data_IF_101013295064
#
_entry.id   IF_101013295064
#
_cell.length_a   1.000
_cell.length_b   1.000
_cell.length_c   1.000
_cell.angle_alpha   90.00
_cell.angle_beta   90.00
_cell.angle_gamma   90.00
#
_symmetry.space_group_name_H-M   'P 1'
#
loop_
_entity.id
_entity.type
_entity.pdbx_description
1 polymer ?
#
# COMPACT_ATOMS: atom_id res chain seq x y z
N UNK A 1 20.71 -2.10 -6.64
CA UNK A 1 21.37 -2.89 -6.15
C UNK A 1 21.49 -3.33 -7.88
N UNK A 2 22.87 -3.53 -8.21
CA UNK A 2 23.08 -4.44 -9.43
C UNK A 2 24.06 -5.38 -9.56
N UNK A 3 24.15 -6.73 -10.02
CA UNK A 3 25.15 -7.79 -10.41
C UNK A 3 25.28 -7.87 -11.33
N UNK A 4 26.75 -8.20 -11.39
CA UNK A 4 27.72 -8.32 -12.57
C UNK A 4 28.08 -9.76 -13.07
N UNK A 5 27.93 -10.55 -12.16
CA UNK A 5 28.24 -11.82 -12.07
C UNK A 5 28.90 -12.60 -10.72
N UNK A 6 29.77 -11.24 -10.61
CA UNK A 6 30.77 -11.66 -9.94
C UNK A 6 29.79 -11.26 -7.94
N UNK A 7 29.82 -10.02 -7.89
CA UNK A 7 29.76 -9.33 -6.71
C UNK A 7 28.13 -8.06 -7.55
N UNK A 8 27.54 -7.64 -6.18
CA UNK A 8 26.16 -6.92 -5.91
C UNK A 8 27.07 -5.34 -5.51
N UNK A 9 26.81 -4.31 -6.87
CA UNK A 9 26.30 -3.03 -6.25
C UNK A 9 25.42 -2.19 -5.75
N UNK A 10 25.61 -1.35 -4.73
CA UNK A 10 24.25 -0.98 -4.15
C UNK A 10 24.43 0.37 -4.57
N UNK A 11 23.46 1.25 -4.63
CA UNK A 11 23.24 2.79 -3.85
C UNK A 11 21.72 2.69 -3.72
N UNK A 12 21.91 3.80 -2.22
CA UNK A 12 20.41 4.09 -2.08
C UNK A 12 20.45 4.95 -1.02
N UNK A 13 19.79 6.08 -0.65
CA UNK A 13 19.97 7.25 -0.43
C UNK A 13 18.57 7.77 0.04
N UNK A 14 17.81 8.64 0.70
CA UNK A 14 16.59 9.25 0.93
C UNK A 14 16.77 10.31 0.11
N UNK A 15 15.17 10.65 -0.67
CA UNK A 15 15.03 11.39 -1.81
C UNK A 15 14.03 10.93 -2.72
N UNK A 16 13.77 12.04 -3.64
CA UNK A 16 13.32 11.34 -5.17
C UNK A 16 14.46 10.80 -5.38
N UNK A 17 14.30 9.47 -6.45
CA UNK A 17 14.73 8.95 -6.97
C UNK A 17 15.61 9.74 -8.24
N UNK A 18 15.07 10.41 -8.79
CA UNK A 18 15.52 11.70 -9.81
C UNK A 18 16.67 12.62 -9.02
N UNK A 19 16.91 12.70 -7.71
CA UNK A 19 17.62 13.21 -6.56
C UNK A 19 19.04 12.39 -6.00
N UNK A 20 18.26 11.32 -5.81
CA UNK A 20 19.29 10.18 -5.42
C UNK A 20 20.12 9.43 -6.66
N UNK A 21 19.82 9.63 -7.96
CA UNK A 21 20.27 9.30 -8.91
C UNK A 21 20.80 10.31 -10.21
N UNK A 22 21.57 10.39 -10.55
CA UNK A 22 22.73 11.15 -11.84
C UNK A 22 23.24 10.31 -13.28
N UNK A 23 23.70 10.82 -14.00
CA UNK A 23 24.00 10.15 -14.49
C UNK A 23 25.48 9.30 -14.59
N UNK A 24 26.40 10.47 -13.38
CA UNK A 24 27.56 9.40 -12.97
C UNK A 24 27.12 8.35 -11.54
N UNK A 25 26.08 8.66 -10.87
CA UNK A 25 25.56 7.69 -10.26
C UNK A 25 25.57 6.41 -11.11
N UNK A 26 24.71 6.59 -12.15
CA UNK A 26 24.03 5.42 -13.04
C UNK A 26 25.05 4.56 -13.58
N UNK A 27 26.00 5.49 -13.80
CA UNK A 27 27.06 4.91 -14.90
C UNK A 27 28.20 4.00 -13.93
N UNK A 28 28.12 4.33 -12.68
CA UNK A 28 29.04 3.33 -11.45
C UNK A 28 28.07 1.98 -11.20
N UNK A 29 26.69 1.93 -11.58
CA UNK A 29 26.72 0.71 -11.42
C UNK A 29 26.05 -0.27 -12.86
N UNK A 30 27.18 -0.99 -12.99
CA UNK A 30 27.52 -1.76 -14.07
C UNK A 30 27.04 -3.01 -13.59
N UNK A 31 26.09 -4.10 -15.06
CA UNK A 31 25.75 -5.40 -14.40
C UNK A 31 24.68 -5.66 -15.42
N UNK A 32 24.01 -6.62 -15.19
CA UNK A 32 22.90 -7.43 -16.04
C UNK A 32 21.75 -7.96 -15.03
N UNK A 33 22.38 -7.83 -13.82
CA UNK A 33 20.74 -7.97 -13.14
C UNK A 33 20.62 -7.09 -11.76
N UNK A 34 19.46 -6.42 -11.87
CA UNK A 34 19.08 -5.10 -11.06
C UNK A 34 18.11 -5.31 -10.03
N UNK A 35 17.69 -4.71 -9.05
CA UNK A 35 17.17 -4.57 -8.43
C UNK A 35 17.15 -3.29 -8.02
N UNK A 36 15.32 -2.70 -7.92
CA UNK A 36 15.32 -1.30 -7.60
C UNK A 36 14.13 -1.21 -6.44
N UNK A 37 13.93 -0.10 -5.56
CA UNK A 37 12.85 -0.30 -4.57
C UNK A 37 12.52 1.69 -4.23
N UNK A 38 11.52 1.53 -4.63
CA UNK A 38 11.00 3.24 -3.72
C UNK A 38 10.12 3.15 -2.67
N UNK A 39 10.58 3.21 -1.45
CA UNK A 39 10.20 3.41 -0.12
C UNK A 39 8.87 4.48 0.27
N UNK A 40 8.02 4.32 0.47
CA UNK A 40 6.67 5.16 1.11
C UNK A 40 7.04 5.24 2.59
N UNK A 41 7.90 6.18 3.09
CA UNK A 41 8.03 5.91 5.00
C UNK A 41 7.08 6.22 5.65
N UNK A 42 6.43 5.50 6.14
CA UNK A 42 5.15 4.93 7.23
C UNK A 42 5.27 5.53 8.52
N UNK A 43 6.55 5.37 9.13
CA UNK A 43 6.88 5.96 10.72
C UNK A 43 7.46 6.63 10.62
N UNK A 44 7.87 7.07 11.57
CA UNK A 44 8.49 8.24 12.29
C UNK A 44 10.21 7.97 12.66
N UNK A 45 10.36 6.09 12.68
CA UNK A 45 11.33 5.92 13.13
C UNK A 45 12.07 5.43 11.61
N UNK A 46 11.39 5.80 10.38
CA UNK A 46 11.85 5.42 9.45
C UNK A 46 12.86 5.83 8.41
N UNK A 47 12.98 7.45 9.25
CA UNK A 47 13.74 7.96 8.12
C UNK A 47 15.23 8.07 8.33
N UNK A 48 15.68 6.79 8.24
CA UNK A 48 17.20 6.38 7.69
C UNK A 48 17.39 5.92 6.74
N UNK A 49 18.34 6.23 6.03
CA UNK A 49 19.07 5.65 5.08
C UNK A 49 19.44 3.93 5.03
N UNK A 50 19.08 3.53 5.80
CA UNK A 50 19.39 2.27 6.45
C UNK A 50 18.07 1.16 6.29
N UNK A 51 17.59 2.35 6.71
CA UNK A 51 15.57 1.65 6.19
C UNK A 51 15.59 1.54 4.94
N UNK A 52 16.15 2.55 3.78
CA UNK A 52 15.94 2.22 2.62
C UNK A 52 16.28 0.92 1.80
N UNK A 53 15.41 0.37 0.79
CA UNK A 53 15.88 -0.77 0.01
C UNK A 53 16.59 -0.32 -1.32
N UNK A 54 17.46 -1.69 -2.01
CA UNK A 54 17.62 -3.47 -0.80
C UNK A 54 18.49 -3.33 -0.09
N UNK A 55 17.68 -4.26 0.74
CA UNK A 55 18.16 -4.77 1.91
C UNK A 55 19.61 -5.89 1.57
N UNK A 56 20.81 -5.15 1.77
CA UNK A 56 21.93 -6.28 1.78
C UNK A 56 22.29 -7.63 2.90
N UNK A 57 22.61 -8.76 2.00
CA UNK A 57 22.89 -9.90 3.35
C UNK A 57 24.29 -10.34 2.69
N UNK A 58 25.00 -10.77 3.26
CA UNK A 58 25.79 -11.60 2.88
C UNK A 58 25.87 -13.03 2.99
N UNK A 59 26.75 -14.52 1.87
CA UNK A 59 26.30 -15.31 2.05
C UNK A 59 27.80 -15.87 1.97
N UNK A 60 28.06 -15.89 2.74
CA UNK A 60 30.09 -16.35 2.54
C UNK A 60 30.73 -15.27 1.94
N UNK A 61 31.50 -15.07 0.61
CA UNK A 61 31.76 -14.38 0.45
C UNK A 61 30.67 -13.20 -0.69
N UNK A 62 29.87 -14.15 -1.38
CA UNK A 62 28.75 -13.32 -1.77
C UNK A 62 27.59 -12.57 -1.25
N UNK A 63 27.09 -11.55 -1.96
CA UNK A 63 26.32 -11.18 -1.92
C UNK A 63 24.70 -10.77 -2.45
N UNK A 64 23.43 -11.04 -1.43
CA UNK A 64 22.21 -10.72 -1.87
C UNK A 64 21.89 -9.39 -2.15
N UNK A 65 20.93 -8.98 -3.14
CA UNK A 65 20.25 -7.60 -2.49
C UNK A 65 18.22 -7.78 -2.75
N UNK A 66 17.74 -7.53 -2.08
CA UNK A 66 16.59 -7.94 -1.45
C UNK A 66 15.66 -6.79 -1.34
N UNK A 67 14.53 -6.55 -2.35
CA UNK A 67 13.66 -5.72 -2.05
C UNK A 67 11.98 -5.98 -1.94
N UNK A 68 11.23 -5.89 -1.15
CA UNK A 68 10.05 -6.11 -0.37
C UNK A 68 9.04 -5.05 -0.34
N UNK A 69 7.88 -5.60 -1.50
CA UNK A 69 6.52 -4.55 -1.39
C UNK A 69 5.39 -5.80 0.03
N UNK A 70 5.29 -4.85 1.08
CA UNK A 70 4.08 -5.80 2.19
C UNK A 70 4.43 -5.35 3.07
N UNK A 71 4.18 -6.17 4.11
CA UNK A 71 4.55 -6.59 5.85
C UNK A 71 4.62 -7.44 6.41
N UNK A 72 5.39 -8.02 7.17
CA UNK A 72 5.73 -9.00 7.76
C UNK A 72 5.13 -9.32 8.71
N UNK A 73 3.98 -10.22 9.80
CA UNK A 73 3.45 -9.96 11.02
C UNK A 73 4.15 -10.75 12.35
N UNK A 74 5.31 -10.98 11.86
CA UNK A 74 5.61 -12.14 12.76
C UNK A 74 7.44 -11.55 12.94
N UNK A 75 7.88 -10.28 11.92
CA UNK A 75 9.13 -9.88 12.27
C UNK A 75 9.79 -9.74 13.40
N UNK A 76 9.36 -9.50 14.82
CA UNK A 76 9.79 -9.24 16.09
C UNK A 76 10.05 -11.09 16.62
N UNK A 77 9.60 -12.04 15.99
CA UNK A 77 10.29 -13.20 16.84
C UNK A 77 11.21 -13.53 15.65
N UNK A 78 10.90 -13.36 14.19
CA UNK A 78 12.24 -13.24 13.11
C UNK A 78 13.54 -12.69 13.65
N UNK A 79 13.57 -11.24 14.02
CA UNK A 79 14.18 -10.85 14.70
C UNK A 79 14.88 -11.47 15.98
N UNK A 80 14.30 -11.77 17.25
CA UNK A 80 15.15 -12.01 17.86
C UNK A 80 15.59 -13.52 18.27
N UNK A 81 14.77 -14.37 17.24
CA UNK A 81 15.82 -15.47 16.42
C UNK A 81 17.49 -14.77 15.95
N UNK A 82 17.14 -13.72 14.81
CA UNK A 82 18.49 -13.71 14.41
C UNK A 82 19.69 -13.15 15.04
N UNK A 83 18.98 -12.38 16.03
CA UNK A 83 20.12 -11.90 17.40
C UNK A 83 20.43 -12.81 18.03
N UNK A 84 19.55 -14.15 18.67
CA UNK A 84 20.17 -14.99 19.48
C UNK A 84 21.38 -16.13 18.19
N UNK A 85 21.31 -15.87 17.17
CA UNK A 85 21.95 -16.58 15.87
C UNK A 85 23.24 -15.05 15.60
N UNK A 86 23.53 -14.23 16.67
CA UNK A 86 24.50 -13.67 16.43
C UNK A 86 24.19 -13.06 15.25
N UNK A 87 23.20 -12.11 14.50
CA UNK A 87 22.84 -11.61 12.96
C UNK A 87 22.52 -10.43 13.55
N UNK A 88 23.74 -9.73 13.45
CA UNK A 88 23.37 -7.97 13.28
C UNK A 88 22.54 -7.20 12.65
N UNK A 89 21.80 -6.63 12.97
CA UNK A 89 20.53 -6.08 12.14
C UNK A 89 20.60 -4.29 12.67
N UNK A 90 20.54 -3.72 11.59
CA UNK A 90 20.79 -2.11 11.17
C UNK A 90 19.63 -1.20 11.16
N UNK A 91 18.67 -2.03 10.75
CA UNK A 91 17.16 -1.20 10.77
C UNK A 91 15.60 -1.94 11.46
N UNK A 92 15.51 -1.23 11.90
CA UNK A 92 13.88 -1.55 12.14
C UNK A 92 13.46 -2.34 11.09
N UNK A 93 13.34 -2.63 10.26
CA UNK A 93 12.66 -3.13 8.99
C UNK A 93 12.23 -4.58 9.22
N UNK A 94 11.26 -5.00 8.57
CA UNK A 94 10.93 -6.50 8.30
C UNK A 94 11.56 -6.73 7.31
N UNK A 95 11.72 -6.05 6.29
CA UNK A 95 12.62 -6.02 4.86
C UNK A 95 13.99 -6.50 5.16
N UNK A 96 14.74 -6.34 6.11
CA UNK A 96 15.85 -6.29 6.61
C UNK A 96 15.98 -7.85 7.12
N UNK A 97 14.91 -8.02 8.24
CA UNK A 97 15.11 -9.39 8.61
C UNK A 97 14.99 -10.59 7.62
N UNK A 98 13.71 -10.84 6.82
CA UNK A 98 13.77 -11.39 5.58
C UNK A 98 15.24 -11.54 4.83
N UNK A 99 15.92 -10.65 4.45
CA UNK A 99 17.38 -10.81 3.99
C UNK A 99 17.73 -11.34 4.66
N UNK A 100 18.12 -10.92 6.11
CA UNK A 100 19.21 -11.53 6.87
C UNK A 100 18.83 -13.32 7.50
N UNK A 101 17.36 -13.39 7.33
CA UNK A 101 17.00 -14.83 7.20
C UNK A 101 17.47 -15.60 6.07
N UNK A 102 17.16 -15.38 4.85
CA UNK A 102 17.20 -15.72 3.84
C UNK A 102 18.96 -15.96 3.86
N UNK A 103 19.69 -14.63 3.88
CA UNK A 103 21.18 -15.50 3.97
C UNK A 103 21.42 -16.19 4.71
N UNK A 104 21.66 -16.01 6.41
CA UNK A 104 21.70 -17.29 7.10
C UNK A 104 20.86 -18.96 7.32
N UNK A 105 20.13 -18.85 6.19
CA UNK A 105 19.63 -20.35 5.83
C UNK A 105 20.47 -20.38 4.82
N UNK A 106 21.01 -19.55 3.37
CA UNK A 106 21.49 -20.00 2.17
C UNK A 106 23.12 -20.45 2.86
N UNK A 107 23.12 -19.95 3.41
CA UNK A 107 24.63 -20.48 4.26
C UNK A 107 24.68 -21.51 4.91
N UNK A 108 24.32 -22.20 5.40
CA UNK A 108 23.79 -23.94 5.88
C UNK A 108 23.46 -24.83 5.17
N UNK A 109 22.23 -23.83 3.58
CA UNK A 109 22.12 -24.79 2.99
C UNK A 109 23.28 -25.09 1.74
N UNK A 110 23.96 -24.02 1.52
CA UNK A 110 24.45 -23.81 0.67
C UNK A 110 23.70 -23.51 -1.05
N UNK A 111 22.87 -23.20 -0.63
CA UNK A 111 21.70 -23.26 -2.21
C UNK A 111 20.75 -21.79 -1.99
N UNK A 112 20.82 -20.61 -2.71
CA UNK A 112 19.90 -19.40 -2.47
C UNK A 112 18.43 -20.11 -2.63
N UNK A 113 18.55 -20.84 -3.62
CA UNK A 113 17.08 -21.36 -3.74
C UNK A 113 16.25 -21.78 -2.74
N UNK A 114 17.01 -23.13 -2.20
CA UNK A 114 16.44 -23.64 -1.16
C UNK A 114 16.36 -22.73 -0.01
N UNK A 115 17.33 -21.73 0.51
CA UNK A 115 17.09 -20.87 1.02
C UNK A 115 16.22 -19.69 1.45
N UNK A 116 15.76 -19.36 -0.03
CA UNK A 116 14.29 -18.56 -0.41
C UNK A 116 13.28 -19.36 0.42
N UNK A 117 12.76 -20.99 -0.25
CA UNK A 117 12.18 -21.52 0.08
C UNK A 117 11.49 -21.87 1.57
N UNK A 118 12.84 -22.58 2.64
CA UNK A 118 12.91 -22.50 4.08
C UNK A 118 12.74 -21.22 4.70
N UNK A 119 12.73 -19.99 3.93
CA UNK A 119 12.53 -18.26 4.73
C UNK A 119 10.89 -18.41 3.97
N UNK A 120 10.24 -18.91 3.03
CA UNK A 120 8.82 -18.77 2.94
C UNK A 120 8.37 -18.98 3.65
N UNK A 121 8.71 -20.63 4.14
CA UNK A 121 8.24 -21.32 5.12
C UNK A 121 8.16 -21.07 6.97
N UNK A 122 8.94 -19.96 7.31
CA UNK A 122 8.46 -19.38 8.41
C UNK A 122 8.31 -17.33 8.48
N UNK A 123 8.20 -17.24 6.76
CA UNK A 123 7.89 -15.76 6.70
C UNK A 123 6.06 -15.89 6.80
N UNK A 124 5.73 -14.64 7.71
CA UNK A 124 3.89 -14.33 8.19
C UNK A 124 4.13 -13.42 7.56
N UNK A 125 3.01 -13.41 7.42
CA UNK A 125 2.08 -11.93 6.10
C UNK A 125 2.20 -11.56 4.80
N UNK A 126 2.04 -10.29 4.02
CA UNK A 126 1.96 -9.74 2.76
C UNK A 126 3.82 -9.71 2.54
N UNK A 127 4.26 -10.40 1.30
CA UNK A 127 5.20 -9.90 0.45
C UNK A 127 5.16 -10.64 -0.87
N UNK A 128 5.25 -9.38 -1.83
CA UNK A 128 5.80 -9.52 -2.89
C UNK A 128 7.58 -9.32 -3.01
N UNK A 129 8.44 -9.66 -3.52
CA UNK A 129 9.74 -10.01 -3.19
C UNK A 129 10.43 -10.03 -4.39
N UNK A 130 11.76 -9.25 -4.58
CA UNK A 130 12.64 -9.71 -5.88
C UNK A 130 14.04 -9.49 -5.10
N UNK A 131 15.00 -10.68 -4.99
CA UNK A 131 16.20 -11.09 -4.59
C UNK A 131 17.30 -10.67 -5.57
N UNK A 132 17.95 -10.15 -5.91
CA UNK A 132 19.53 -10.20 -7.01
C UNK A 132 20.03 -10.98 -6.11
N UNK A 133 20.56 -11.79 -7.02
CA UNK A 133 22.27 -12.30 -6.55
C UNK A 133 23.11 -11.62 -7.58
N UNK A 134 24.73 -11.84 -7.78
CA UNK A 134 25.52 -11.44 -8.59
C UNK A 134 24.70 -11.54 -10.22
N UNK A 135 24.18 -13.14 -10.38
CA UNK A 135 24.33 -13.60 -11.61
C UNK A 135 22.33 -14.21 -11.90
N UNK A 136 21.77 -13.89 -10.40
CA UNK A 136 20.66 -14.30 -10.90
C UNK A 136 19.32 -13.56 -10.45
N UNK A 137 18.20 -13.11 -10.80
CA UNK A 137 17.35 -12.56 -10.15
C UNK A 137 16.06 -13.42 -9.49
N UNK A 138 15.88 -13.52 -8.54
CA UNK A 138 14.65 -14.45 -7.79
C UNK A 138 13.13 -13.41 -7.51
N UNK A 139 11.73 -13.85 -7.92
CA UNK A 139 10.98 -13.65 -7.54
C UNK A 139 9.96 -14.11 -7.08
N UNK A 140 9.62 -13.90 -5.88
CA UNK A 140 8.33 -14.98 -5.28
C UNK A 140 7.38 -13.77 -4.64
N UNK A 141 6.58 -14.42 -3.99
CA UNK A 141 5.36 -14.20 -3.46
C UNK A 141 4.60 -14.82 -2.45
N UNK A 142 4.24 -14.21 -1.54
CA UNK A 142 3.76 -14.69 0.11
C UNK A 142 2.71 -16.04 -0.48
N UNK A 143 1.96 -17.06 0.65
CA UNK A 143 1.28 -17.74 0.20
C UNK A 143 -0.60 -17.52 -0.18
N UNK A 144 -0.78 -16.15 0.29
CA UNK A 144 -2.14 -15.61 -0.23
C UNK A 144 -1.99 -14.62 -1.27
N UNK A 145 -1.16 -14.19 -2.12
CA UNK A 145 -0.97 -13.44 -3.34
C UNK A 145 -1.61 -12.03 -2.52
N UNK A 146 -1.31 -11.41 -1.70
CA UNK A 146 -1.82 -10.16 -0.67
C UNK A 146 -1.11 -9.20 -1.41
N UNK A 147 -0.24 -8.71 -1.93
CA UNK A 147 0.79 -7.81 -2.57
C UNK A 147 0.90 -8.27 -4.10
N UNK A 148 0.27 -7.62 -5.26
CA UNK A 148 0.68 -7.54 -6.80
C UNK A 148 2.71 -7.75 -6.90
N UNK A 149 2.21 -8.68 -7.72
CA UNK A 149 3.76 -8.98 -8.53
C UNK A 149 3.51 -9.46 -9.92
N UNK A 150 4.03 -8.88 -10.90
CA UNK A 150 4.05 -9.91 -12.63
C UNK A 150 5.25 -9.49 -13.02
N UNK A 151 5.46 -10.18 -13.96
CA UNK A 151 6.70 -10.35 -15.35
C UNK A 151 6.61 -10.12 -16.53
N UNK A 152 7.38 -9.49 -17.26
CA UNK A 152 7.30 -9.27 -18.34
C UNK A 152 8.29 -9.52 -19.24
N UNK A 153 8.54 -9.57 -20.89
CA UNK A 153 9.50 -10.13 -21.55
C UNK A 153 10.11 -8.59 -22.20
N UNK A 154 11.49 -8.15 -22.35
CA UNK A 154 12.05 -7.52 -23.14
C UNK A 154 11.65 -7.71 -24.49
N UNK A 155 11.03 -6.70 -25.49
CA UNK A 155 11.97 -7.28 -27.05
C UNK A 155 13.26 -7.62 -27.40
N UNK A 156 13.57 -8.13 -28.23
CA UNK A 156 14.59 -9.21 -29.17
C UNK A 156 15.08 -9.84 -27.87
N UNK A 157 14.45 -10.13 -27.08
CA UNK A 157 15.54 -11.63 -25.90
C UNK A 157 16.04 -10.83 -24.99
N UNK A 158 15.89 -8.71 -24.62
CA UNK A 158 17.35 -8.13 -23.85
C UNK A 158 17.03 -8.93 -22.19
N UNK A 159 15.71 -9.55 -22.35
CA UNK A 159 16.05 -9.87 -20.68
C UNK A 159 14.23 -10.20 -20.00
N UNK A 160 14.55 -9.97 -19.04
CA UNK A 160 13.36 -10.15 -18.13
C UNK A 160 12.89 -9.01 -17.35
N UNK A 161 11.55 -8.48 -16.95
CA UNK A 161 11.52 -7.40 -15.66
C UNK A 161 10.26 -7.99 -14.79
N UNK A 162 10.54 -7.57 -13.84
CA UNK A 162 9.57 -7.89 -12.33
C UNK A 162 9.05 -6.48 -12.28
N UNK A 163 7.70 -6.55 -11.86
CA UNK A 163 7.54 -5.09 -11.43
C UNK A 163 6.17 -5.62 -10.10
N UNK A 164 6.32 -4.64 -9.36
CA UNK A 164 4.87 -4.84 -8.67
C UNK A 164 3.50 -4.68 -9.56
N UNK A 165 3.43 -4.00 -10.91
CA UNK A 165 2.67 -3.18 -11.34
C UNK A 165 2.68 -3.17 -12.61
N UNK A 166 1.72 -3.67 -13.89
CA UNK A 166 1.97 -4.18 -15.32
C UNK A 166 2.58 -2.39 -15.95
N UNK A 167 2.28 -1.23 -15.32
CA UNK A 167 2.72 0.23 -15.82
C UNK A 167 4.15 0.44 -15.91
N UNK A 168 4.60 -0.38 -14.86
CA UNK A 168 6.24 -0.55 -14.10
C UNK A 168 6.95 -1.62 -15.58
N UNK A 169 6.03 -2.19 -16.08
CA UNK A 169 6.24 -3.30 -17.89
C UNK A 169 6.32 -1.90 -19.09
N UNK A 170 4.85 -1.16 -18.69
CA UNK A 170 5.13 -0.24 -20.20
C UNK A 170 6.28 0.95 -20.32
N UNK A 171 6.58 1.10 -18.93
CA UNK A 171 7.65 2.00 -19.08
C UNK A 171 9.04 1.64 -19.92
N UNK A 172 9.29 0.60 -19.49
CA UNK A 172 10.11 -0.10 -20.31
C UNK A 172 10.36 -0.72 -21.69
N UNK A 173 8.85 -0.74 -21.64
CA UNK A 173 8.76 -1.67 -23.06
C UNK A 173 8.87 -3.16 -22.95
N UNK A 174 8.42 -3.67 -21.74
CA UNK A 174 8.62 -4.74 -21.64
C UNK A 174 6.86 -5.55 -21.85
N UNK A 175 6.83 -6.68 -22.80
CA UNK A 175 5.33 -6.92 -22.93
C UNK A 175 4.92 -8.01 -21.28
N UNK A 176 4.17 -7.83 -20.99
CA UNK A 176 3.03 -8.56 -20.04
C UNK A 176 3.04 -9.71 -20.08
N UNK A 177 3.96 -10.90 -19.48
CA UNK A 177 3.81 -12.17 -19.43
C UNK A 177 2.72 -12.96 -18.74
N UNK A 178 2.56 -12.72 -17.00
CA UNK A 178 1.67 -13.16 -16.15
C UNK A 178 2.18 -12.37 -15.01
N UNK A 179 1.55 -12.77 -14.10
CA UNK A 179 1.14 -12.39 -12.15
C UNK A 179 2.64 -13.78 -11.59
N UNK A 180 3.50 -13.10 -10.25
CA UNK A 180 3.93 -14.29 -10.06
C UNK A 180 2.32 -14.77 -9.33
N UNK A 181 2.67 -16.02 -8.91
CA UNK A 181 1.30 -17.12 -8.16
C UNK A 181 1.62 -16.86 -6.88
N UNK A 182 0.91 -16.78 -5.64
CA UNK A 182 0.92 -17.63 -4.46
C UNK A 182 1.99 -18.17 -4.58
N UNK A 183 2.60 -18.05 -2.89
CA UNK A 183 3.81 -19.22 -2.88
C UNK A 183 4.94 -19.21 -4.08
N UNK A 184 4.65 -18.90 -4.93
CA UNK A 184 5.53 -19.34 -6.54
C UNK A 184 7.04 -18.59 -5.98
N UNK A 185 7.91 -19.20 -6.56
CA UNK A 185 9.61 -18.96 -6.77
C UNK A 185 9.81 -18.88 -8.31
N UNK A 186 10.15 -17.79 -8.53
CA UNK A 186 10.38 -17.20 -10.63
C UNK A 186 11.85 -16.92 -9.82
N UNK A 187 13.04 -17.95 -10.99
CA UNK A 187 14.18 -17.84 -11.27
C UNK A 187 14.57 -17.27 -12.20
N UNK A 188 15.33 -15.86 -12.99
CA UNK A 188 16.14 -15.54 -14.13
C UNK A 188 17.25 -15.85 -14.20
N UNK A 189 17.39 -15.78 -15.03
CA UNK A 189 19.19 -16.51 -15.30
C UNK A 189 19.33 -16.29 -16.65
N UNK A 190 20.87 -16.55 -16.56
CA UNK A 190 21.42 -16.64 -18.43
C UNK A 190 20.88 -18.05 -19.21
N UNK A 191 20.54 -18.99 -18.20
CA UNK A 191 19.89 -20.28 -18.97
C UNK A 191 18.65 -20.37 -18.98
N UNK A 192 17.86 -19.40 -19.08
CA UNK A 192 16.29 -18.80 -18.55
C UNK A 192 15.70 -18.62 -17.58
N UNK A 193 13.69 -18.80 -17.63
CA UNK A 193 13.08 -18.63 -16.43
C UNK A 193 12.87 -19.94 -16.00
N UNK A 194 12.88 -20.11 -14.69
CA UNK A 194 12.26 -21.07 -13.93
C UNK A 194 11.48 -21.28 -13.10
N UNK A 195 10.44 -21.81 -12.87
CA UNK A 195 9.73 -21.64 -11.72
C UNK A 195 9.25 -22.76 -11.13
N UNK A 196 8.91 -22.31 -9.27
CA UNK A 196 8.47 -23.69 -8.86
C UNK A 196 7.17 -23.08 -7.61
N UNK A 197 6.72 -24.14 -7.32
CA UNK A 197 5.76 -24.06 -5.79
C UNK A 197 7.13 -23.95 -4.61
N UNK A 198 6.72 -22.67 -4.13
CA UNK A 198 8.41 -22.29 -3.02
C UNK A 198 7.34 -23.05 -1.22
N UNK A 199 6.18 -22.69 -1.64
CA UNK A 199 5.30 -22.96 -0.24
C UNK A 199 4.04 -23.15 -0.92
N UNK A 200 3.13 -24.03 -0.27
CA UNK A 200 1.86 -24.38 -0.47
C UNK A 200 0.96 -22.97 -0.83
N UNK A 201 0.19 -22.50 -1.82
CA UNK A 201 -0.43 -21.85 -2.18
C UNK A 201 -1.59 -21.89 -1.38
N UNK A 202 -1.77 -20.40 -0.12
CA UNK A 202 -3.04 -20.87 0.66
C UNK A 202 -4.50 -20.22 0.06
N UNK A 203 -5.51 -19.37 1.00
CA UNK A 203 -6.47 -18.75 0.62
C UNK A 203 -6.19 -18.03 -0.38
N UNK A 204 -6.29 -17.79 -1.58
CA UNK A 204 -5.86 -16.35 -2.55
C UNK A 204 -6.33 -15.23 -1.62
N UNK A 205 -6.12 -13.79 -1.81
CA UNK A 205 -6.22 -13.16 -0.74
C UNK A 205 -5.72 -11.69 -1.29
N UNK A 206 -5.77 -11.42 -2.43
CA UNK A 206 -5.40 -10.37 -3.06
C UNK A 206 -6.11 -9.34 -2.63
N UNK A 207 -4.95 -8.13 -2.37
CA UNK A 207 -5.52 -6.54 -1.36
C UNK A 207 -6.73 -6.42 -2.44
N UNK A 208 -7.64 -6.01 -2.20
CA UNK A 208 -8.63 -5.17 -2.64
C UNK A 208 -8.76 -4.02 -2.99
N UNK A 209 -7.70 -2.91 -2.13
CA UNK A 209 -7.40 -1.59 -1.87
C UNK A 209 -6.56 -1.10 -2.79
N UNK A 210 -5.92 -2.54 -3.70
CA UNK A 210 -5.14 -1.82 -4.57
C UNK A 210 -6.29 -1.17 -6.10
N UNK A 211 -7.13 -1.93 -6.05
CA UNK A 211 -8.15 -1.06 -6.76
C UNK A 211 -8.76 0.31 -6.41
N UNK A 212 -8.47 0.22 -5.67
CA UNK A 212 -9.68 1.27 -4.68
C UNK A 212 -8.58 2.49 -4.84
N UNK A 213 -7.21 2.55 -4.16
CA UNK A 213 -6.08 3.82 -3.84
C UNK A 213 -4.80 3.05 -4.97
N UNK A 214 -4.06 2.15 -4.24
CA UNK A 214 -2.60 2.02 -4.32
C UNK A 214 -1.89 2.04 -5.64
N UNK A 215 -2.88 1.10 -6.05
CA UNK A 215 -2.47 0.92 -8.08
C UNK A 215 -2.56 1.66 -8.87
N UNK A 216 -1.49 2.25 -9.74
CA UNK A 216 -1.79 3.04 -10.83
C UNK A 216 -3.14 3.11 -11.52
N UNK A 217 -3.64 3.86 -12.09
CA UNK A 217 -5.02 3.60 -13.36
C UNK A 217 -4.72 3.37 -14.52
N UNK A 218 -3.32 3.36 -14.90
CA UNK A 218 -3.49 2.30 -15.91
C UNK A 218 -2.81 1.03 -15.49
N UNK A 219 -2.95 0.78 -14.74
CA UNK A 219 -2.58 -1.11 -14.20
C UNK A 219 -3.49 -2.19 -14.69
N UNK A 220 -3.22 -3.28 -14.75
CA UNK A 220 -3.65 -4.26 -15.11
C UNK A 220 -3.49 -5.41 -14.30
N UNK A 221 -4.15 -5.37 -13.22
CA UNK A 221 -3.52 -6.39 -12.22
C UNK A 221 -4.91 -7.81 -12.49
N UNK A 222 -4.79 -9.15 -12.34
CA UNK A 222 -5.73 -10.05 -12.00
C UNK A 222 -6.90 -9.87 -13.32
N UNK A 223 -6.04 -9.56 -14.87
CA UNK A 223 -6.88 -9.03 -15.96
C UNK A 223 -7.86 -8.07 -15.62
N UNK A 224 -8.48 -7.22 -14.66
CA UNK A 224 -8.99 -6.49 -14.43
C UNK A 224 -8.24 -4.94 -14.58
N UNK A 225 -8.99 -4.10 -15.30
CA UNK A 225 -7.72 -2.88 -15.73
C UNK A 225 -8.49 -2.02 -14.52
N UNK A 226 -7.39 -1.19 -13.35
CA UNK A 226 -7.67 -0.47 -12.43
C UNK A 226 -8.30 0.70 -12.42
N UNK A 227 -8.56 1.26 -14.20
CA UNK A 227 -9.29 1.94 -14.59
C UNK A 227 -10.43 2.08 -14.44
N UNK A 228 -10.49 0.85 -15.11
CA UNK A 228 -12.27 0.51 -15.14
C UNK A 228 -12.98 -0.19 -13.97
N UNK A 229 -12.26 -0.48 -13.07
CA UNK A 229 -12.73 -0.94 -11.96
C UNK A 229 -13.09 0.34 -10.90
N UNK A 230 -12.15 1.16 -11.25
CA UNK A 230 -12.61 2.25 -10.41
C UNK A 230 -13.75 3.26 -11.14
N UNK A 231 -14.08 3.27 -12.49
CA UNK A 231 -15.52 3.85 -13.25
C UNK A 231 -16.61 2.93 -12.77
N UNK A 232 -16.27 1.72 -12.80
CA UNK A 232 -17.26 0.61 -11.90
C UNK A 232 -17.54 0.89 -10.65
N UNK A 233 -16.74 1.19 -9.72
CA UNK A 233 -17.44 1.57 -8.22
C UNK A 233 -18.04 2.91 -8.35
N UNK A 234 -17.68 3.98 -9.26
CA UNK A 234 -18.16 5.20 -9.12
C UNK A 234 -19.95 5.15 -9.87
N UNK A 235 -19.77 3.90 -10.43
CA UNK A 235 -21.68 3.65 -11.33
C UNK A 235 -21.95 2.49 -10.33
N UNK A 236 -21.53 1.95 -9.58
CA UNK A 236 -22.23 1.56 -8.50
C UNK A 236 -22.86 2.29 -7.62
N UNK A 237 -21.94 3.12 -7.01
CA UNK A 237 -22.33 3.98 -5.73
C UNK A 237 -23.07 4.79 -6.09
N UNK A 238 -23.54 5.24 -7.26
CA UNK A 238 -24.86 6.07 -8.13
C UNK A 238 -25.88 5.57 -7.73
N UNK A 239 -25.49 3.74 -7.88
CA UNK A 239 -27.07 3.37 -7.69
C UNK A 239 -27.00 3.07 -6.03
N UNK A 240 -26.58 2.75 -5.32
CA UNK A 240 -26.54 2.97 -4.06
C UNK A 240 -26.72 3.73 -3.28
N UNK A 241 -26.11 5.14 -3.70
CA UNK A 241 -26.44 6.53 -2.81
C UNK A 241 -26.58 7.58 -4.02
N UNK A 242 -27.99 7.46 -4.38
CA UNK A 242 -27.82 8.91 -5.09
C UNK A 242 -28.12 10.35 -4.96
N UNK A 243 -27.33 10.83 -5.45
CA UNK A 243 -28.07 12.35 -4.74
C UNK A 243 -28.69 13.29 -5.36
N UNK A 244 -29.08 14.37 -5.02
CA UNK A 244 -29.98 15.73 -5.79
C UNK A 244 -28.74 16.32 -5.63
N UNK A 245 -28.05 16.90 -7.10
CA UNK A 245 -26.89 17.32 -6.95
C UNK A 245 -27.03 18.77 -8.42
N UNK A 246 -26.27 19.37 -8.60
CA UNK A 246 -25.82 20.33 -10.23
C UNK A 246 -24.72 19.41 -10.63
N UNK A 247 -23.69 18.98 -9.83
CA UNK A 247 -22.56 18.38 -10.72
C UNK A 247 -21.79 17.47 -9.60
N UNK A 248 -21.14 16.47 -10.49
CA UNK A 248 -20.34 15.69 -10.04
C UNK A 248 -18.43 16.07 -9.83
N UNK A 249 -17.91 16.08 -8.85
CA UNK A 249 -16.36 16.41 -8.68
C UNK A 249 -15.50 15.21 -8.46
N UNK A 250 -14.44 15.18 -8.57
CA UNK A 250 -13.63 13.84 -8.31
C UNK A 250 -12.67 14.50 -7.24
N UNK A 251 -12.04 13.83 -6.40
CA UNK A 251 -10.89 14.39 -5.35
C UNK A 251 -9.75 13.71 -6.56
N UNK A 252 -8.73 14.57 -6.72
CA UNK A 252 -7.70 14.17 -7.65
C UNK A 252 -6.36 13.05 -6.42
N UNK A 253 -6.08 12.21 -7.76
CA UNK A 253 -5.91 11.52 -8.99
C UNK A 253 -6.81 10.57 -8.58
N UNK A 254 -7.37 10.27 -7.46
CA UNK A 254 -7.88 8.51 -7.68
C UNK A 254 -9.64 8.84 -7.67
N UNK A 255 -9.77 9.85 -7.33
CA UNK A 255 -11.61 9.68 -7.46
C UNK A 255 -11.90 10.25 -8.69
N UNK A 256 -11.23 10.56 -9.79
CA UNK A 256 -11.60 11.04 -10.96
C UNK A 256 -12.24 10.07 -11.61
N UNK A 257 -11.63 9.03 -12.07
CA UNK A 257 -12.12 7.88 -12.36
C UNK A 257 -13.33 7.55 -12.21
N UNK A 258 -13.76 7.44 -10.65
CA UNK A 258 -15.01 6.64 -10.29
C UNK A 258 -16.19 8.23 -10.11
N UNK A 259 -15.77 9.10 -10.19
CA UNK A 259 -16.41 10.42 -10.08
C UNK A 259 -17.33 10.45 -11.80
N UNK A 260 -16.69 9.95 -12.93
CA UNK A 260 -16.57 10.31 -14.49
C UNK A 260 -17.55 8.74 -14.41
N UNK A 261 -17.33 7.65 -13.89
CA UNK A 261 -18.54 6.44 -13.44
C UNK A 261 -19.85 6.84 -12.58
N UNK A 262 -19.44 7.60 -11.73
CA UNK A 262 -20.58 8.32 -11.33
C UNK A 262 -21.65 9.49 -11.51
N UNK A 263 -20.98 10.07 -12.73
CA UNK A 263 -21.55 11.11 -13.68
C UNK A 263 -22.52 10.35 -14.56
N UNK A 264 -21.43 9.16 -14.86
CA UNK A 264 -22.37 8.73 -16.21
C UNK A 264 -23.44 7.89 -15.77
N UNK A 265 -23.85 7.27 -14.74
CA UNK A 265 -24.74 6.37 -14.09
C UNK A 265 -25.94 7.31 -13.74
N UNK A 266 -25.25 8.33 -12.57
CA UNK A 266 -26.70 9.05 -12.00
C UNK A 266 -27.37 10.35 -13.15
N UNK A 267 -26.43 10.61 -14.60
CA UNK A 267 -27.01 11.40 -15.45
C UNK A 267 -26.49 12.89 -14.89
N UNK A 268 -25.95 13.43 -13.84
CA UNK A 268 -25.68 14.75 -13.09
C UNK A 268 -24.37 15.19 -14.05
N UNK A 269 -24.01 16.40 -14.45
CA UNK A 269 -23.06 16.15 -14.95
C UNK A 269 -21.50 15.99 -14.47
N UNK A 270 -20.55 15.59 -14.98
CA UNK A 270 -18.90 15.95 -14.45
C UNK A 270 -18.04 17.19 -14.66
N UNK A 271 -17.30 17.93 -13.75
CA UNK A 271 -16.51 19.13 -13.94
C UNK A 271 -15.30 18.91 -12.60
N UNK A 272 -14.02 19.39 -13.36
CA UNK A 272 -12.98 19.57 -12.82
C UNK A 272 -12.77 20.79 -12.10
N UNK A 273 -13.54 20.54 -11.03
CA UNK A 273 -13.85 21.47 -9.86
C UNK A 273 -12.86 21.87 -8.97
N UNK A 274 -11.97 20.74 -8.83
CA UNK A 274 -10.35 20.79 -7.81
C UNK A 274 -9.73 20.33 -8.94
N UNK A 275 -8.30 21.49 -9.08
CA UNK A 275 -6.95 20.90 -9.37
C UNK A 275 -6.34 20.78 -8.09
N UNK A 276 -5.36 19.56 -8.48
CA UNK A 276 -3.95 19.26 -7.51
C UNK A 276 -2.79 20.53 -8.19
N UNK A 277 -2.62 20.76 -6.99
CA UNK A 277 -0.78 21.39 -7.56
C UNK A 277 0.17 20.20 -8.14
N UNK A 278 0.48 20.01 -8.76
CA UNK A 278 1.52 19.32 -9.79
C UNK A 278 2.89 19.58 -8.94
N UNK A 279 3.51 21.06 -9.13
CA UNK A 279 4.50 20.80 -8.53
C UNK A 279 5.25 20.74 -6.86
N UNK A 280 3.84 21.03 -6.01
CA UNK A 280 4.14 20.30 -4.95
C UNK A 280 4.00 18.66 -4.63
N UNK A 281 5.44 18.22 -4.78
CA UNK A 281 5.29 16.64 -4.29
C UNK A 281 4.27 15.98 -2.86
N UNK A 282 4.17 14.87 -2.33
CA UNK A 282 4.17 14.56 -1.60
C UNK A 282 4.71 14.78 -0.05
N UNK A 283 4.84 15.69 0.30
CA UNK A 283 5.33 16.48 1.34
C UNK A 283 5.18 15.38 2.51
N UNK A 284 6.98 14.92 3.14
CA UNK A 284 7.19 14.53 4.02
C UNK A 284 6.20 14.71 5.02
N UNK A 285 5.79 14.08 5.92
CA UNK A 285 5.45 13.71 6.37
C UNK A 285 6.14 15.42 8.28
N UNK A 286 5.09 16.58 7.69
CA UNK A 286 5.07 17.84 8.25
C UNK A 286 5.55 17.82 9.65
N UNK A 287 6.29 18.53 10.57
CA UNK A 287 6.01 17.82 12.37
C UNK A 287 4.84 18.65 12.91
N UNK A 288 4.16 19.60 12.46
CA UNK A 288 3.30 20.62 13.44
C UNK A 288 1.92 20.66 12.42
N UNK A 289 1.01 20.36 13.04
CA UNK A 289 -0.62 20.25 12.62
C UNK A 289 -0.61 22.07 11.76
N UNK A 290 -0.29 23.07 12.06
CA UNK A 290 -0.46 23.88 11.15
C UNK A 290 0.49 23.75 9.49
N UNK A 291 1.62 23.37 9.43
CA UNK A 291 2.06 22.81 8.35
C UNK A 291 1.54 21.84 7.68
N UNK A 292 0.86 21.11 8.47
CA UNK A 292 -0.18 19.64 7.23
C UNK A 292 -1.11 20.50 7.33
N UNK A 293 -1.62 21.47 7.81
CA UNK A 293 -3.34 22.11 7.18
C UNK A 293 -2.69 23.03 5.88
N UNK A 294 -1.51 23.64 5.89
CA UNK A 294 -0.86 24.49 4.70
C UNK A 294 -0.58 23.46 4.35
N UNK A 295 -0.06 22.40 4.04
CA UNK A 295 -0.20 21.04 2.95
C UNK A 295 -1.25 20.54 2.02
N UNK A 296 -2.19 20.98 3.08
CA UNK A 296 -3.52 20.52 1.74
C UNK A 296 -4.12 21.79 1.06
N UNK A 297 -3.84 22.82 1.41
CA UNK A 297 -4.25 23.54 0.62
C UNK A 297 -3.21 24.17 -0.26
N UNK A 298 -2.13 23.73 -0.25
CA UNK A 298 -0.83 24.39 -1.38
C UNK A 298 -1.08 22.75 -2.34
N UNK A 299 -2.04 21.58 -1.85
CA UNK A 299 -1.83 20.71 -2.81
C UNK A 299 -3.31 20.45 -3.76
N UNK A 300 -4.22 20.98 -3.18
CA UNK A 300 -5.34 20.87 -3.54
C UNK A 300 -6.43 22.04 -3.74
N UNK A 301 -6.64 22.78 -4.74
CA UNK A 301 -7.47 23.98 -5.10
C UNK A 301 -8.78 24.07 -5.75
N UNK A 302 -9.79 24.07 -4.94
CA UNK A 302 -10.92 24.27 -5.59
C UNK A 302 -11.31 25.52 -6.94
N UNK A 303 -12.04 25.10 -7.71
CA UNK A 303 -12.46 26.11 -8.88
C UNK A 303 -13.49 26.95 -8.51
N UNK A 304 -13.45 28.23 -7.76
CA UNK A 304 -14.99 29.36 -8.14
C UNK A 304 -16.24 29.39 -8.92
N UNK A 305 -15.08 29.71 -10.08
CA UNK A 305 -15.74 29.82 -11.31
C UNK A 305 -16.61 28.22 -11.52
N UNK A 306 -16.15 27.40 -10.88
CA UNK A 306 -17.05 26.11 -11.78
C UNK A 306 -18.15 25.46 -10.04
N UNK A 307 -18.08 25.67 -9.06
CA UNK A 307 -18.88 25.28 -8.23
C UNK A 307 -19.01 26.11 -7.25
N UNK A 308 -19.48 27.76 -7.27
CA UNK A 308 -20.23 28.56 -6.94
C UNK A 308 -21.56 28.36 -7.12
N UNK A 309 -22.16 28.53 -6.08
CA UNK A 309 -23.71 28.30 -6.16
C UNK A 309 -24.47 26.93 -6.81
N UNK A 310 -23.08 25.91 -6.62
CA UNK A 310 -23.67 24.34 -6.92
C UNK A 310 -23.57 23.75 -5.82
N UNK A 311 -24.63 22.92 -5.91
CA UNK A 311 -24.86 21.43 -5.24
C UNK A 311 -24.45 20.58 -5.62
N UNK A 312 -23.05 19.77 -5.11
CA UNK A 312 -22.19 19.06 -5.35
C UNK A 312 -21.73 17.72 -4.64
N UNK A 313 -21.89 16.82 -6.01
CA UNK A 313 -21.27 15.40 -5.68
C UNK A 313 -20.10 15.38 -5.42
N UNK A 314 -19.47 14.71 -4.71
CA UNK A 314 -17.45 14.35 -4.12
C UNK A 314 -17.47 13.42 -4.48
N UNK A 315 -16.84 13.04 -5.06
CA UNK A 315 -16.19 11.47 -4.87
C UNK A 315 -14.65 11.63 -4.45
N UNK A 316 -14.38 10.29 -3.60
CA UNK A 316 -13.34 10.02 -2.93
C UNK A 316 -12.74 8.72 -3.15
N UNK A 317 -11.37 8.44 -2.90
CA UNK A 317 -11.47 6.92 -2.65
C UNK A 317 -11.86 6.41 -1.52
N UNK A 318 -11.27 6.89 -0.47
CA UNK A 318 -11.71 6.33 1.10
C UNK A 318 -11.00 7.26 1.67
N UNK A 319 -12.17 7.24 3.12
CA UNK A 319 -11.84 7.97 4.39
C UNK A 319 -11.27 7.02 5.69
N UNK A 320 -10.26 7.45 5.93
CA UNK A 320 -9.20 6.93 7.10
C UNK A 320 -9.45 7.31 8.42
N UNK A 321 -8.90 8.39 8.40
CA UNK A 321 -8.47 9.64 9.42
C UNK A 321 -9.85 11.11 9.24
N UNK A 322 -10.38 10.87 8.22
CA UNK A 322 -11.25 12.09 7.81
C UNK A 322 -10.61 13.01 7.97
N UNK A 323 -9.63 14.28 8.51
CA UNK A 323 -8.90 15.72 8.34
C UNK A 323 -9.08 16.33 7.14
N UNK A 324 -8.59 15.19 6.33
CA UNK A 324 -8.91 15.42 3.99
C UNK A 324 -9.63 16.09 3.81
N UNK A 325 -10.95 15.08 4.38
CA UNK A 325 -12.11 15.07 3.76
C UNK A 325 -12.35 16.86 4.45
N UNK A 326 -12.62 16.23 5.85
CA UNK A 326 -13.54 17.68 6.43
C UNK A 326 -12.35 19.27 5.87
N UNK A 327 -11.57 19.14 5.82
CA UNK A 327 -10.42 20.82 5.17
C UNK A 327 -10.95 20.41 3.79
N UNK A 328 -10.86 19.68 2.88
CA UNK A 328 -11.74 19.50 1.80
C UNK A 328 -13.18 20.61 1.34
N UNK A 329 -13.86 19.83 1.97
CA UNK A 329 -15.25 19.97 2.51
C UNK A 329 -15.38 21.93 3.03
N UNK A 330 -14.22 22.30 3.64
CA UNK A 330 -14.52 23.55 4.53
C UNK A 330 -14.01 24.73 2.82
N UNK A 331 -13.26 24.00 2.15
CA UNK A 331 -12.39 24.74 0.97
C UNK A 331 -13.92 25.05 -0.25
N UNK A 332 -14.27 24.01 -1.00
CA UNK A 332 -15.51 23.95 -1.32
C UNK A 332 -16.99 25.06 -0.73
N UNK A 333 -17.14 24.76 0.33
CA UNK A 333 -17.95 26.10 1.38
C UNK A 333 -17.30 27.44 0.90
N UNK A 334 -15.99 27.42 1.48
CA UNK A 334 -15.35 29.17 1.08
C UNK A 334 -15.35 29.13 -0.51
N UNK A 335 -15.23 28.14 -1.19
CA UNK A 335 -15.19 28.70 -2.77
C UNK A 335 -16.83 28.85 -3.09
N UNK A 336 -17.57 28.48 -2.75
CA UNK A 336 -19.23 29.13 -2.96
C UNK A 336 -19.99 27.89 -3.13
N UNK A 337 -20.06 26.76 -2.80
CA UNK A 337 -20.47 25.80 -3.02
C UNK A 337 -21.62 25.54 -2.09
N UNK A 338 -22.92 25.21 -2.26
CA UNK A 338 -24.04 25.46 -1.55
C UNK A 338 -24.60 23.94 -0.74
N UNK A 339 -24.28 22.55 -1.52
CA UNK A 339 -24.20 21.56 -1.09
C UNK A 339 -23.44 20.97 -1.34
N UNK A 340 -23.31 19.93 -0.34
CA UNK A 340 -21.65 19.05 -0.65
C UNK A 340 -22.14 17.67 0.03
N UNK A 341 -22.05 16.74 -1.13
CA UNK A 341 -22.88 15.02 -0.80
C UNK A 341 -21.46 14.39 -1.29
N UNK A 342 -20.76 13.78 0.38
CA UNK A 342 -19.34 12.89 -0.34
C UNK A 342 -20.35 11.71 -0.14
N UNK A 343 -18.88 10.97 -1.88
CA UNK A 343 -19.16 9.85 -1.87
C UNK A 343 -18.33 9.11 -2.25
N UNK A 344 -18.12 7.97 -1.20
CA UNK A 344 -16.80 7.14 -1.01
C UNK A 344 -17.06 6.12 -1.78
N UNK A 345 -15.98 5.63 -2.52
CA UNK A 345 -16.04 4.61 -3.51
C UNK A 345 -15.04 3.20 -2.91
N UNK A 346 -14.75 3.22 -1.75
CA UNK A 346 -14.43 2.15 -0.15
C UNK A 346 -15.39 1.86 0.57
N UNK A 347 -15.91 1.07 0.94
CA UNK A 347 -16.22 0.74 2.18
C UNK A 347 -15.95 1.47 3.32
N UNK A 348 -16.45 1.70 4.93
CA UNK A 348 -16.24 1.91 5.53
C UNK A 348 -14.69 1.19 6.26
N UNK A 349 -13.48 1.85 6.10
CA UNK A 349 -12.26 1.39 7.30
C UNK A 349 -12.45 1.34 8.51
N UNK A 350 -12.87 0.61 8.87
CA UNK A 350 -12.91 0.38 10.25
C UNK A 350 -12.14 -1.09 11.10
N UNK A 351 -10.98 -1.47 10.58
CA UNK A 351 -9.97 -2.13 10.75
C UNK A 351 -8.59 -1.73 10.43
N UNK A 352 -7.29 -1.68 11.07
CA UNK A 352 -6.19 -1.82 10.68
C UNK A 352 -5.58 -2.54 10.00
N UNK A 353 -4.64 -1.99 9.10
CA UNK A 353 -3.96 -3.07 8.15
C UNK A 353 -2.87 -3.26 8.69
N UNK A 354 -2.08 -5.14 8.55
CA UNK A 354 -1.03 -5.45 8.47
C UNK A 354 -0.25 -5.91 7.61
N UNK A 355 -0.21 -5.47 6.12
CA UNK A 355 -0.44 -6.14 5.06
C UNK A 355 0.32 -5.26 4.40
N UNK A 356 0.84 -3.52 4.62
CA UNK A 356 1.45 -2.76 3.99
C UNK A 356 0.95 -1.74 3.92
N UNK A 357 -0.11 -1.05 4.26
CA UNK A 357 -0.85 -0.02 4.34
C UNK A 357 -0.56 0.74 6.03
N UNK A 358 -0.30 1.92 5.92
CA UNK A 358 -0.08 2.54 6.84
C UNK A 358 -1.74 3.11 7.97
N UNK A 359 -2.01 2.06 8.51
CA UNK A 359 -3.26 2.16 9.43
C UNK A 359 -3.06 1.60 10.50
N UNK A 360 -2.22 1.71 11.70
CA UNK A 360 -1.42 1.04 12.75
C UNK A 360 -2.60 0.51 13.51
N UNK A 361 -3.69 1.24 13.80
CA UNK A 361 -4.56 1.42 15.08
C UNK A 361 -5.73 1.47 15.09
N UNK A 362 -6.84 1.05 15.41
CA UNK A 362 -8.09 1.79 15.63
C UNK A 362 -8.76 2.86 15.66
N UNK A 363 -8.23 2.78 16.90
CA UNK A 363 -8.53 4.23 17.47
C UNK A 363 -8.16 5.58 16.48
N UNK A 364 -7.63 5.39 15.53
CA UNK A 364 -7.09 6.47 14.46
C UNK A 364 -8.16 6.24 13.67
N UNK A 365 -8.37 5.34 13.14
CA UNK A 365 -10.02 4.90 12.36
C UNK A 365 -11.12 5.96 12.60
N UNK A 366 -11.68 6.78 11.64
CA UNK A 366 -12.90 7.73 12.15
C UNK A 366 -14.02 7.16 11.73
N UNK A 367 -14.48 5.64 11.16
CA UNK A 367 -15.38 5.25 11.16
C UNK A 367 -15.63 3.75 11.89
N UNK A 368 -14.46 3.40 13.06
CA UNK A 368 -14.36 2.34 13.70
C UNK A 368 -14.34 3.53 15.38
N UNK A 369 -15.24 4.72 15.14
CA UNK A 369 -15.02 5.81 16.36
C UNK A 369 -16.24 6.75 16.06
N UNK A 370 -16.31 6.74 15.25
CA UNK A 370 -17.89 7.78 14.80
C UNK A 370 -18.59 6.50 14.04
N UNK A 371 -20.14 7.24 14.00
CA UNK A 371 -21.20 6.52 13.46
C UNK A 371 -21.10 7.30 11.84
N UNK A 372 -21.73 6.90 11.11
CA UNK A 372 -21.93 7.69 9.44
C UNK A 372 -22.23 9.11 9.44
N UNK A 373 -23.47 8.92 10.19
CA UNK A 373 -24.27 10.53 10.45
C UNK A 373 -23.31 11.43 11.66
N UNK A 374 -22.65 11.14 12.48
CA UNK A 374 -21.31 11.80 13.31
C UNK A 374 -20.24 12.02 12.62
N UNK A 375 -19.87 11.30 11.76
CA UNK A 375 -18.61 11.59 10.44
C UNK A 375 -19.30 12.68 9.47
N UNK A 376 -20.50 12.79 9.37
CA UNK A 376 -20.94 13.39 8.37
C UNK A 376 -21.20 14.96 8.97
N UNK A 377 -21.87 15.12 10.22
CA UNK A 377 -21.83 15.87 10.95
C UNK A 377 -20.44 16.67 10.87
N UNK A 378 -19.32 15.76 11.55
CA UNK A 378 -17.86 16.32 12.01
C UNK A 378 -17.44 16.73 10.83
N UNK A 379 -17.61 16.21 9.70
CA UNK A 379 -17.11 17.31 8.81
C UNK A 379 -17.58 18.06 7.84
N UNK A 380 -18.34 18.41 8.13
CA UNK A 380 -19.97 19.43 7.54
C UNK A 380 -19.87 19.34 6.00
N UNK A 381 -20.71 18.31 5.67
CA UNK A 381 -20.82 17.17 4.53
C UNK A 381 -22.76 17.58 4.78
N UNK A 382 -23.42 17.59 3.79
CA UNK A 382 -24.67 17.78 3.66
C UNK A 382 -25.07 16.29 3.45
N UNK A 383 -24.43 15.69 3.25
CA UNK A 383 -24.86 13.86 3.01
C UNK A 383 -23.17 13.63 2.84
N UNK A 384 -23.25 11.95 3.68
CA UNK A 384 -22.28 10.74 3.55
C UNK A 384 -22.88 9.53 2.94
N UNK A 385 -21.71 8.95 2.13
CA UNK A 385 -22.58 7.19 1.64
C UNK A 385 -21.33 6.64 1.48
N UNK A 386 -20.93 5.47 1.74
CA UNK A 386 -19.63 4.60 1.19
C UNK A 386 -20.35 3.50 0.46
N UNK A 387 -19.49 3.34 -0.60
CA UNK A 387 -19.82 1.75 -1.60
C UNK A 387 -20.37 0.61 -0.57
N UNK A 388 -21.12 -0.40 -0.85
CA UNK A 388 -21.05 -1.28 -0.25
C UNK A 388 -19.89 -2.52 -0.51
N UNK A 389 -19.88 -3.50 0.39
CA UNK A 389 -18.31 -4.69 0.13
C UNK A 389 -19.03 -5.50 -1.03
N UNK A 390 -20.27 -6.11 -0.72
CA UNK A 390 -20.98 -6.38 -2.17
C UNK A 390 -20.64 -5.25 -3.52
N UNK A 391 -20.79 -4.37 -3.03
CA UNK A 391 -20.94 -3.46 -4.54
C UNK A 391 -19.27 -3.17 -5.07
N UNK A 392 -18.55 -3.05 -3.99
CA UNK A 392 -17.03 -2.99 -4.41
C UNK A 392 -16.37 -4.37 -4.82
N UNK A 393 -16.80 -5.18 -4.47
CA UNK A 393 -16.85 -6.56 -5.44
C UNK A 393 -17.40 -7.06 -6.61
N UNK A 394 -18.65 -6.53 -7.15
CA UNK A 394 -19.44 -6.30 -7.81
C UNK A 394 -18.57 -5.56 -9.47
N UNK A 395 -17.71 -4.44 -8.78
CA UNK A 395 -16.69 -3.17 -9.53
C UNK A 395 -15.52 -3.84 -10.40
N UNK A 396 -15.14 -5.09 -10.06
CA UNK A 396 -14.36 -6.27 -10.21
C UNK A 396 -14.58 -6.99 -11.46
N UNK A 397 -15.51 -7.00 -12.30
CA UNK A 397 -16.14 -8.20 -12.79
C UNK A 397 -15.20 -9.06 -13.62
N UNK A 398 -13.76 -8.52 -13.77
CA UNK A 398 -13.00 -9.12 -14.91
C UNK A 398 -12.02 -9.94 -14.13
N UNK A 399 -11.90 -9.78 -12.86
CA UNK A 399 -10.91 -10.22 -11.86
C UNK A 399 -11.14 -12.24 -12.01
N UNK A 400 -9.99 -13.21 -12.68
CA UNK A 400 -9.92 -14.51 -12.63
C UNK A 400 -10.10 -14.91 -11.64
N UNK A 401 -10.14 -14.78 -10.19
CA UNK A 401 -10.19 -15.29 -9.25
C UNK A 401 -10.76 -14.72 -8.34
N UNK A 402 -11.93 -14.06 -8.06
CA UNK A 402 -12.15 -12.96 -6.78
C UNK A 402 -12.39 -13.32 -5.77
N UNK A 403 -10.85 -13.77 -4.79
CA UNK A 403 -10.90 -14.05 -3.80
C UNK A 403 -9.64 -13.08 -2.80
N UNK A 404 -10.34 -12.16 -2.09
CA UNK A 404 -10.17 -10.39 -1.83
C UNK A 404 -9.42 -10.70 -0.32
N UNK A 405 -8.59 -10.27 0.00
CA UNK A 405 -8.28 -9.28 1.30
C UNK A 405 -8.85 -8.05 1.28
N UNK A 406 -9.95 -8.02 2.22
CA UNK A 406 -10.77 -6.93 2.18
C UNK A 406 -10.75 -6.83 4.28
N UNK A 407 -9.38 -7.55 4.66
CA UNK A 407 -9.15 -7.27 6.38
C UNK A 407 -9.54 -5.77 6.85
N UNK A 408 -9.18 -4.90 6.18
CA UNK A 408 -9.33 -3.28 6.31
C UNK A 408 -10.76 -3.15 6.65
N UNK A 409 -11.89 -3.56 6.30
CA UNK A 409 -13.31 -3.30 5.64
C UNK A 409 -14.27 -4.65 7.36
N UNK A 410 -13.72 -5.61 7.03
CA UNK A 410 -14.35 -6.77 7.70
C UNK A 410 -13.77 -7.67 8.98
N UNK A 411 -12.62 -7.16 9.34
CA UNK A 411 -11.35 -7.33 10.11
C UNK A 411 -11.54 -9.03 9.88
N UNK A 412 -11.59 -9.76 8.84
CA UNK A 412 -11.41 -11.17 8.35
C UNK A 412 -9.56 -11.13 8.22
N UNK A 413 -8.98 -11.28 8.32
CA UNK A 413 -7.38 -11.37 7.90
C UNK A 413 -6.73 -12.81 7.69
N UNK A 414 -6.48 -12.45 6.30
CA UNK A 414 -6.04 -13.82 5.33
C UNK A 414 -4.76 -14.60 6.37
N UNK A 415 -4.10 -14.07 7.30
CA UNK A 415 -3.04 -14.43 7.73
C UNK A 415 -3.21 -14.00 9.34
N UNK A 416 -3.02 -14.67 9.79
CA UNK A 416 -3.34 -14.64 11.54
C UNK A 416 -1.86 -13.44 12.07
N UNK A 417 -3.21 -12.42 13.19
CA UNK A 417 -2.07 -11.34 13.57
C UNK A 417 -1.41 -11.73 14.97
N UNK A 418 -0.32 -12.04 15.47
CA UNK A 418 0.22 -12.04 16.49
C UNK A 418 -0.64 -11.46 17.34
N UNK A 419 -1.53 -11.95 18.17
CA UNK A 419 -1.78 -11.41 19.95
C UNK A 419 -1.48 -10.08 20.73
N UNK A 420 0.38 -10.13 20.81
CA UNK A 420 0.63 -9.13 21.15
C UNK A 420 0.53 -7.71 20.23
N UNK A 421 0.70 -8.10 19.07
CA UNK A 421 -0.16 -6.91 17.60
C UNK A 421 -1.08 -6.71 18.38
N UNK A 422 -1.97 -7.48 18.04
CA UNK A 422 -3.96 -7.63 17.91
C UNK A 422 -4.47 -6.68 19.06
N UNK A 423 -3.76 -6.75 20.08
CA UNK A 423 -4.45 -6.47 21.52
C UNK A 423 -4.55 -4.92 21.48
N UNK A 424 -3.43 -4.08 21.08
CA UNK A 424 -3.16 -2.72 21.00
C UNK A 424 -3.66 -2.03 19.84
N UNK A 425 -3.66 -2.67 18.43
CA UNK A 425 -3.74 -2.39 17.58
C UNK A 425 -5.73 -2.43 17.13
N UNK A 426 -6.35 -3.23 17.96
CA UNK A 426 -7.92 -3.62 17.47
C UNK A 426 -8.93 -2.39 18.57
N UNK A 427 -8.00 -1.73 19.85
CA UNK A 427 -8.72 -0.56 20.69
C UNK A 427 -9.18 0.66 19.89
N UNK A 428 -10.39 0.61 20.01
CA UNK A 428 -11.23 2.02 19.74
C UNK A 428 -10.91 3.18 21.35
N UNK A 429 -10.51 3.94 20.83
CA UNK A 429 -11.00 5.35 21.45
C UNK A 429 -11.49 5.26 22.77
N UNK A 430 -12.48 4.66 22.36
CA UNK A 430 -13.39 4.38 23.63
C UNK A 430 -13.24 3.09 24.71
N UNK A 431 -12.64 2.17 23.97
CA UNK A 431 -11.68 0.97 24.96
C UNK A 431 -10.35 1.45 25.51
N UNK A 432 -9.54 2.41 24.97
CA UNK A 432 -8.50 2.34 25.31
C UNK A 432 -8.81 3.93 26.75
N UNK A 433 -9.94 4.59 26.49
CA UNK A 433 -10.56 5.56 27.74
C UNK A 433 -11.01 4.50 29.03
N UNK A 434 -11.89 3.21 28.76
CA UNK A 434 -12.16 2.58 29.13
C UNK A 434 -11.16 1.59 30.38
N UNK A 435 -9.58 1.36 29.52
CA UNK A 435 -8.44 0.61 30.27
C UNK A 435 -7.57 1.23 31.00
N UNK A 436 -7.92 2.72 30.55
CA UNK A 436 -7.12 4.43 31.14
C UNK A 436 -8.46 4.55 32.51
N UNK A 437 -9.38 4.24 32.56
CA UNK A 437 -10.04 4.45 33.91
C UNK A 437 -10.30 3.30 34.68
N UNK A 438 -10.07 2.00 34.27
CA UNK A 438 -9.50 0.86 35.22
C UNK A 438 -8.19 0.69 35.89
N UNK A 439 -7.41 1.21 35.00
CA UNK A 439 -5.70 1.47 35.54
C UNK A 439 -5.70 2.14 36.57
N UNK A 440 -6.55 3.61 36.65
CA UNK A 440 -6.54 4.68 37.47
C UNK A 440 -7.38 4.13 38.47
N UNK A 441 -8.21 3.70 38.87
CA UNK A 441 -9.31 2.97 39.78
C UNK A 441 -8.13 1.72 40.82
N UNK A 442 -7.61 0.73 39.92
CA UNK A 442 -6.72 -0.17 40.45
C UNK A 442 -5.35 0.80 41.60
N UNK A 443 -4.93 2.18 40.69
CA UNK A 443 -3.76 2.91 41.23
C UNK A 443 -4.37 3.52 42.35
N UNK A 444 -5.84 3.91 42.38
CA UNK A 444 -6.21 4.39 43.82
C UNK A 444 -6.12 3.57 45.15
N UNK A 445 -6.86 2.35 44.33
CA UNK A 445 -6.74 0.80 45.62
C UNK A 445 -5.86 1.07 46.11
N UNK A 446 -4.08 0.53 45.21
CA UNK A 446 -3.41 0.39 45.78
C UNK A 446 -2.63 1.42 46.62
N UNK A 447 -3.04 3.11 46.63
CA UNK A 447 -2.63 3.97 47.63
C UNK A 447 -3.41 4.18 48.75
N UNK A 448 -4.37 3.44 48.77
CA UNK A 448 -5.69 3.17 50.40
C UNK A 448 -4.91 2.18 50.88
N UNK A 449 -4.24 1.37 50.57
CA UNK A 449 -4.06 0.22 51.35
C UNK A 449 -2.27 0.24 51.86
N UNK A 450 -1.49 0.93 51.32
CA UNK A 450 -0.19 1.77 52.52
C UNK A 450 -0.72 2.74 53.32
#
# INVERSE_FOLDING_TARGET
AVGDGETIMASKDLGLVTQVFDEASLAALTGFVAVGHARYSTSGAAASWEAAQPHISSIDETLIALAHNGTLVNTNSLRARLIDDGIQLRSGTDSEVAAKAIGDITKKTHHLREGIRFAMEHLRGAYAMVLASPDCLYAFRDPNGIRPLCMGKLPDDRGWVVSSETCGLDIVGAEYVRDVNPGEIVRFSKDGVTSEQGVPAGRRASCIFEYVYFARPDSVMDGQSVYQARRNMGRILAREAPADADLVLGVPDSGIPSAMGFAFESGIPYADGIVKNRYVGRTFIQPTQAMRQLGIRLKLNPLPSVISGKRLVVIDDSIVRGNTSKKLIEMLRQAGATEVHMRIVSPEVLWPCFYGIDTDTRDQLIAANMTNDEMCEWMGADSLAFISLPGLRESLPDVREPSFCEACFSGDYPVEIPPSTAKKSFMTKADFAAEYARESEKAEKTQVTL
#
